data_IF_370996394273
#
_entry.id   IF_370996394273
#
_cell.length_a   1.000
_cell.length_b   1.000
_cell.length_c   1.000
_cell.angle_alpha   90.00
_cell.angle_beta   90.00
_cell.angle_gamma   90.00
#
_symmetry.space_group_name_H-M   'P 1'
#
loop_
_entity.id
_entity.type
_entity.pdbx_description
1 polymer ?
#
# COMPACT_ATOMS: atom_id res chain seq x y z
N UNK A 1 27.09 37.55 37.40
CA UNK A 1 26.09 37.30 36.61
C UNK A 1 26.71 36.58 35.31
N UNK A 2 27.06 35.96 35.32
CA UNK A 2 26.20 34.59 34.37
C UNK A 2 25.89 34.97 33.22
N UNK A 3 26.70 34.40 32.47
CA UNK A 3 26.07 34.20 30.86
C UNK A 3 26.99 32.67 30.29
N UNK A 4 26.27 31.36 30.10
CA UNK A 4 26.50 30.55 29.79
C UNK A 4 27.00 30.68 28.07
N UNK A 5 27.59 30.50 27.65
CA UNK A 5 28.17 30.04 26.18
C UNK A 5 27.72 28.76 25.62
N UNK A 6 26.52 28.40 24.85
CA UNK A 6 26.33 26.87 24.81
C UNK A 6 27.01 26.42 23.62
N UNK A 7 27.14 24.66 23.72
CA UNK A 7 28.14 24.49 22.67
C UNK A 7 27.60 23.82 21.71
N UNK A 8 28.36 25.18 20.25
CA UNK A 8 27.67 24.20 19.14
C UNK A 8 27.84 22.50 18.96
N UNK A 9 26.99 22.09 18.31
CA UNK A 9 27.28 20.71 18.29
C UNK A 9 27.88 20.10 16.61
N UNK A 10 28.96 20.20 15.95
CA UNK A 10 29.21 20.32 14.62
C UNK A 10 28.46 19.04 13.56
N UNK A 11 28.01 19.51 12.68
CA UNK A 11 27.39 18.66 11.89
C UNK A 11 28.44 17.88 11.64
N UNK A 12 29.05 16.74 11.39
CA UNK A 12 29.73 15.66 10.64
C UNK A 12 29.38 15.58 8.89
N UNK A 13 30.19 15.95 8.25
CA UNK A 13 30.02 16.03 6.90
C UNK A 13 30.71 14.95 6.33
N UNK A 14 30.15 13.71 6.92
CA UNK A 14 30.97 12.62 6.60
C UNK A 14 29.98 11.66 5.59
N UNK A 15 29.25 12.13 4.54
CA UNK A 15 28.52 11.62 3.45
C UNK A 15 29.06 11.98 1.87
N UNK A 16 30.27 11.22 1.80
CA UNK A 16 30.42 10.35 0.78
C UNK A 16 31.44 9.17 0.61
N UNK A 17 31.58 8.64 -0.22
CA UNK A 17 32.35 7.09 -1.09
C UNK A 17 31.77 5.67 -0.61
N UNK A 18 30.28 5.24 -0.60
CA UNK A 18 30.65 4.02 -0.57
C UNK A 18 29.50 3.62 -1.89
N UNK A 19 28.70 3.94 -2.68
CA UNK A 19 27.72 3.73 -3.51
C UNK A 19 28.15 2.89 -4.87
N UNK A 20 29.68 2.38 -4.42
CA UNK A 20 29.66 1.21 -5.62
C UNK A 20 29.71 0.09 -5.70
N UNK A 21 29.66 -0.57 -4.28
CA UNK A 21 30.07 -1.87 -3.89
C UNK A 21 28.31 -2.44 -3.99
N UNK A 22 27.06 -1.67 -4.05
CA UNK A 22 25.24 -1.84 -3.79
C UNK A 22 24.97 -2.32 -5.17
N UNK A 23 25.72 -1.82 -6.41
CA UNK A 23 25.23 -1.96 -7.51
C UNK A 23 25.23 -3.79 -7.96
N UNK A 24 25.89 -4.59 -7.48
CA UNK A 24 26.25 -5.73 -7.94
C UNK A 24 25.94 -6.64 -7.26
N UNK A 25 25.27 -7.02 -5.83
CA UNK A 25 24.07 -7.83 -6.07
C UNK A 25 23.18 -8.05 -6.59
N UNK A 26 22.91 -9.10 -7.19
CA UNK A 26 21.71 -9.64 -8.11
C UNK A 26 20.47 -8.87 -7.33
N UNK A 27 19.29 -8.07 -7.59
CA UNK A 27 18.40 -8.08 -6.55
C UNK A 27 17.48 -9.14 -6.80
N UNK A 28 17.87 -10.44 -6.60
CA UNK A 28 17.22 -11.30 -6.17
C UNK A 28 16.44 -11.10 -5.20
N UNK A 29 15.32 -10.13 -5.56
CA UNK A 29 13.86 -10.55 -4.51
C UNK A 29 13.84 -11.47 -4.07
N UNK A 30 13.94 -11.93 -2.79
CA UNK A 30 13.66 -13.43 -1.97
C UNK A 30 12.34 -13.44 -2.71
N UNK A 31 12.02 -14.48 -2.92
CA UNK A 31 10.63 -15.41 -3.23
C UNK A 31 10.19 -15.51 -2.18
N UNK A 32 8.71 -15.06 -1.43
CA UNK A 32 8.22 -15.13 -0.91
C UNK A 32 6.65 -15.22 -1.23
N UNK A 33 6.17 -16.59 -0.81
CA UNK A 33 5.08 -17.14 -0.52
C UNK A 33 3.81 -15.94 0.08
N UNK A 34 2.38 -16.41 -0.67
CA UNK A 34 1.12 -15.43 -0.35
C UNK A 34 1.44 -13.74 -0.91
N UNK A 35 1.74 -14.28 -1.93
CA UNK A 35 1.68 -12.50 -2.77
C UNK A 35 0.19 -12.41 -3.71
N UNK A 36 -0.18 -10.87 -3.62
CA UNK A 36 -1.29 -10.65 -4.56
C UNK A 36 -0.97 -10.49 -5.40
N UNK A 37 -1.26 -11.13 -6.44
CA UNK A 37 -1.05 -10.81 -7.92
C UNK A 37 -1.90 -10.65 -8.85
N UNK A 38 -2.90 -10.35 -8.80
CA UNK A 38 -3.76 -9.27 -9.48
C UNK A 38 -5.35 -9.38 -8.20
N UNK A 39 -6.07 -8.14 -8.50
CA UNK A 39 -7.24 -8.04 -7.65
C UNK A 39 -8.56 -7.11 -8.72
N UNK A 40 -9.30 -7.90 -9.24
CA UNK A 40 -10.67 -7.43 -9.72
C UNK A 40 -11.69 -7.06 -8.88
N UNK A 41 -12.54 -6.06 -9.38
CA UNK A 41 -13.65 -6.00 -8.75
C UNK A 41 -14.58 -5.43 -9.60
N UNK A 42 -16.12 -6.07 -9.99
CA UNK A 42 -17.39 -6.32 -10.18
C UNK A 42 -18.42 -5.34 -9.38
N UNK A 43 -19.19 -4.61 -9.87
CA UNK A 43 -19.78 -3.97 -9.19
C UNK A 43 -19.77 -3.83 -7.68
N UNK A 44 -18.88 -3.47 -6.85
CA UNK A 44 -18.03 -3.34 -6.16
C UNK A 44 -18.09 -2.01 -5.40
N UNK A 45 -18.99 -1.45 -4.57
CA UNK A 45 -19.19 -0.17 -4.31
C UNK A 45 -18.89 0.83 -5.05
N UNK A 46 -18.20 1.51 -5.34
CA UNK A 46 -17.88 2.96 -6.22
C UNK A 46 -17.27 2.31 -7.40
N UNK A 47 -16.81 0.89 -8.03
CA UNK A 47 -16.28 0.59 -9.07
C UNK A 47 -17.09 -0.23 -9.54
N UNK A 48 -17.65 0.39 -10.99
CA UNK A 48 -18.36 -0.82 -12.18
C UNK A 48 -17.46 -1.62 -12.60
N UNK A 49 -16.16 -1.86 -12.92
CA UNK A 49 -15.20 -2.79 -13.12
C UNK A 49 -13.59 -2.19 -12.77
N UNK A 50 -13.21 -2.65 -12.33
CA UNK A 50 -11.40 -2.32 -11.61
C UNK A 50 -10.81 -3.96 -11.67
N UNK A 51 -9.49 -3.62 -12.41
CA UNK A 51 -8.78 -4.47 -12.53
C UNK A 51 -6.97 -4.17 -12.05
N UNK A 52 -6.63 -4.80 -11.42
CA UNK A 52 -4.68 -3.85 -10.46
C UNK A 52 -4.40 -5.58 -10.97
N UNK A 53 -3.57 -5.27 -11.48
CA UNK A 53 -2.61 -6.63 -11.78
C UNK A 53 -1.13 -5.94 -11.35
N UNK A 54 -0.20 -6.61 -10.20
CA UNK A 54 0.98 -6.38 -9.47
C UNK A 54 1.83 -7.03 -9.86
N UNK A 55 3.10 -6.30 -10.35
CA UNK A 55 4.35 -7.13 -11.13
C UNK A 55 5.16 -7.95 -9.69
N UNK A 56 4.52 -8.18 -9.05
CA UNK A 56 5.44 -9.51 -7.39
C UNK A 56 6.62 -9.81 -8.34
N UNK A 57 6.75 -9.90 -9.09
CA UNK A 57 8.37 -10.33 -9.58
C UNK A 57 9.54 -9.39 -9.10
N UNK A 58 8.97 -8.19 -9.78
CA UNK A 58 9.86 -6.95 -10.16
C UNK A 58 9.78 -6.09 -8.65
N UNK A 59 8.46 -6.33 -7.66
CA UNK A 59 8.35 -5.37 -6.30
C UNK A 59 7.91 -6.37 -4.87
N UNK A 60 8.10 -5.93 -3.89
CA UNK A 60 7.68 -6.39 -2.81
C UNK A 60 6.76 -5.97 -2.07
N UNK A 61 6.28 -4.76 -2.59
CA UNK A 61 5.71 -3.79 -2.53
C UNK A 61 4.57 -3.08 -3.53
N UNK A 62 3.58 -2.29 -3.11
CA UNK A 62 2.68 -1.72 -4.29
C UNK A 62 1.75 -0.56 -3.30
N UNK A 63 2.04 0.84 -3.78
CA UNK A 63 1.62 1.90 -3.21
C UNK A 63 0.37 2.14 -3.69
N UNK A 64 -1.16 2.65 -3.37
CA UNK A 64 -2.69 3.21 -4.13
C UNK A 64 -2.82 4.28 -3.54
N UNK A 65 -2.15 5.19 -4.08
CA UNK A 65 -2.77 6.57 -4.09
C UNK A 65 -3.37 7.09 -5.06
N UNK A 66 -4.82 8.01 -4.70
CA UNK A 66 -5.07 8.80 -5.24
C UNK A 66 -6.58 10.38 -4.02
N UNK A 67 -6.95 10.65 -4.88
CA UNK A 67 -8.02 11.60 -3.95
C UNK A 67 -9.08 10.97 -3.17
N UNK A 68 -9.77 11.78 -1.97
CA UNK A 68 -10.44 11.35 -1.58
C UNK A 68 -11.52 10.98 -1.95
N UNK A 69 -12.52 9.68 -1.73
CA UNK A 69 -13.67 9.58 -2.29
C UNK A 69 -13.19 8.27 -3.61
N UNK A 70 -12.07 8.28 -4.03
CA UNK A 70 -11.78 7.87 -4.96
C UNK A 70 -12.16 6.37 -5.17
N UNK A 71 -12.09 5.38 -3.96
CA UNK A 71 -12.76 4.56 -3.18
C UNK A 71 -11.47 3.40 -3.30
N UNK A 72 -9.60 3.69 -2.85
CA UNK A 72 -8.83 2.99 -2.17
C UNK A 72 -9.28 2.22 -1.36
N UNK A 73 -9.90 2.81 -0.31
CA UNK A 73 -10.42 1.59 1.04
C UNK A 73 -11.18 0.78 0.33
N UNK A 74 -11.91 1.22 -1.13
CA UNK A 74 -12.70 -0.22 -1.16
C UNK A 74 -11.84 -1.82 -1.57
N UNK A 75 -10.78 -0.91 -1.96
CA UNK A 75 -9.97 -2.08 -2.46
C UNK A 75 -9.19 -3.05 -1.11
N UNK A 76 -9.20 -2.28 0.19
CA UNK A 76 -9.16 -3.20 1.18
C UNK A 76 -10.29 -3.82 1.65
N UNK A 77 -11.71 -3.40 1.77
CA UNK A 77 -12.48 -3.83 1.96
C UNK A 77 -12.89 -5.45 0.87
N UNK A 78 -12.75 -5.07 -0.52
CA UNK A 78 -12.69 -6.60 -1.27
C UNK A 78 -11.98 -7.43 -0.49
N UNK A 79 -10.56 -7.00 -0.94
CA UNK A 79 -9.36 -8.04 -0.25
C UNK A 79 -9.87 -8.83 1.60
N UNK A 80 -10.33 -7.85 2.14
CA UNK A 80 -10.69 -8.54 3.69
C UNK A 80 -11.68 -9.45 3.35
N UNK A 81 -12.75 -9.41 2.20
CA UNK A 81 -14.22 -10.02 2.34
C UNK A 81 -13.59 -11.14 1.20
N UNK A 82 -12.80 -11.27 0.20
CA UNK A 82 -12.64 -11.99 -0.97
C UNK A 82 -11.97 -13.05 -0.02
N UNK A 83 -10.69 -12.90 1.28
CA UNK A 83 -9.76 -13.80 1.82
C UNK A 83 -10.88 -14.81 2.81
N UNK A 84 -12.12 -13.81 2.93
CA UNK A 84 -13.10 -14.43 3.92
C UNK A 84 -13.51 -13.73 5.35
N UNK A 85 -12.45 -13.07 5.16
CA UNK A 85 -12.91 -11.61 6.71
C UNK A 85 -14.08 -11.42 6.72
N UNK A 86 -14.78 -11.44 7.94
CA UNK A 86 -15.83 -10.83 8.51
C UNK A 86 -16.22 -9.07 7.76
N UNK A 87 -16.83 -9.01 6.68
CA UNK A 87 -17.53 -7.99 6.11
C UNK A 87 -18.16 -7.02 7.28
N UNK A 88 -18.48 -7.03 8.37
CA UNK A 88 -18.45 -6.18 9.40
C UNK A 88 -17.49 -5.29 9.86
N UNK A 89 -16.26 -5.95 10.00
CA UNK A 89 -14.70 -5.44 10.42
C UNK A 89 -14.45 -4.33 9.36
N UNK A 90 -15.19 -4.44 7.99
CA UNK A 90 -14.62 -3.03 7.33
C UNK A 90 -16.20 -2.02 8.08
N UNK A 91 -15.93 -0.87 8.56
CA UNK A 91 -16.39 0.37 9.01
C UNK A 91 -17.14 0.38 7.60
N UNK A 92 -17.78 0.25 6.04
CA UNK A 92 -18.02 0.56 5.31
C UNK A 92 -19.71 -0.15 5.65
N UNK A 93 -19.84 -1.16 6.36
CA UNK A 93 -21.31 -2.12 5.68
C UNK A 93 -21.70 -3.29 6.96
N UNK A 94 -22.70 -3.23 7.28
CA UNK A 94 -23.73 -4.20 8.22
C UNK A 94 -23.50 -5.37 7.43
N UNK A 95 -23.79 -5.26 5.90
CA UNK A 95 -24.01 -6.44 5.71
C UNK A 95 -23.20 -6.57 4.00
N UNK A 96 -23.28 -8.06 3.58
CA UNK A 96 -22.42 -7.88 2.22
C UNK A 96 -23.04 -7.16 1.23
N UNK A 97 -24.40 -7.27 1.21
CA UNK A 97 -25.25 -6.78 0.05
C UNK A 97 -24.65 -5.12 0.23
N UNK A 98 -24.29 -4.65 1.27
CA UNK A 98 -23.94 -3.19 1.04
C UNK A 98 -22.74 -3.17 0.65
N UNK A 99 -21.70 -4.09 -0.12
CA UNK A 99 -20.90 -3.50 -0.83
C UNK A 99 -21.63 -3.98 -2.69
N UNK A 100 -21.99 -4.19 -2.59
CA UNK A 100 -22.73 -4.21 -4.36
C UNK A 100 -22.94 -2.57 -4.78
N UNK A 101 -22.21 -2.47 -5.47
CA UNK A 101 -22.60 -0.98 -6.33
C UNK A 101 -24.35 -0.44 -6.48
N UNK A 102 -24.65 0.33 -5.72
CA UNK A 102 -25.75 0.98 -6.31
C UNK A 102 -25.81 1.07 -7.21
N UNK A 103 -26.85 0.99 -8.07
CA UNK A 103 -27.46 1.48 -9.72
C UNK A 103 -26.48 1.60 -10.75
N UNK A 104 -25.81 -0.05 -11.19
CA UNK A 104 -25.63 -0.40 -11.52
C UNK A 104 -26.53 -1.36 -12.28
N UNK A 105 -27.02 -0.99 -13.37
CA UNK A 105 -28.17 -1.69 -14.46
C UNK A 105 -27.49 -2.67 -15.55
#
# INVERSE_FOLDING_TARGET
MSSAVSKKRGFDDSFQSDDRRLAKRSLIMPEVAGKITCIELVNFMCHSSLTLNFDVNKYNCSYIIGPNGSGKSALFAALNIGLGGAGRSNERGKRINDYIKENEK
#
